data_IF_347696398400
#
_entry.id   IF_347696398400
#
_cell.length_a   1.000
_cell.length_b   1.000
_cell.length_c   1.000
_cell.angle_alpha   90.00
_cell.angle_beta   90.00
_cell.angle_gamma   90.00
#
_symmetry.space_group_name_H-M   'P 1'
#
loop_
_entity.id
_entity.type
_entity.pdbx_description
1 polymer ?
#
# COMPACT_ATOMS: atom_id res chain seq x y z
N UNK A 1 26.54 52.10 -21.72
CA UNK A 1 26.19 52.50 -22.74
C UNK A 1 27.23 54.12 -22.23
N UNK A 2 27.90 53.95 -23.58
CA UNK A 2 27.62 53.94 -25.15
C UNK A 2 29.29 52.78 -25.17
N UNK A 3 29.84 53.05 -26.56
CA UNK A 3 30.90 52.36 -26.69
C UNK A 3 32.15 53.72 -27.20
N UNK A 4 33.58 53.07 -27.82
CA UNK A 4 33.97 52.81 -29.03
C UNK A 4 33.96 51.56 -29.39
N UNK A 5 33.50 51.36 -30.85
CA UNK A 5 33.97 51.60 -32.30
C UNK A 5 35.64 51.10 -32.76
N UNK A 6 36.14 51.04 -33.61
CA UNK A 6 35.58 50.11 -34.68
C UNK A 6 36.42 49.90 -36.12
N UNK A 7 36.86 49.10 -36.68
CA UNK A 7 37.03 49.44 -38.45
C UNK A 7 38.69 48.61 -38.12
N UNK A 8 39.17 47.92 -39.29
CA UNK A 8 38.37 47.61 -40.94
C UNK A 8 39.23 46.17 -41.31
N UNK A 9 38.76 45.62 -41.99
CA UNK A 9 39.04 44.07 -42.87
C UNK A 9 39.97 44.78 -44.01
N UNK A 10 40.74 44.02 -44.69
CA UNK A 10 40.34 43.01 -45.97
C UNK A 10 41.57 42.25 -46.47
N UNK A 11 41.61 41.24 -46.91
CA UNK A 11 41.20 39.60 -47.47
C UNK A 11 43.19 39.36 -47.98
N UNK A 12 43.15 37.84 -47.78
CA UNK A 12 43.49 36.89 -48.89
C UNK A 12 43.68 35.20 -48.82
N UNK A 13 43.05 34.43 -49.11
CA UNK A 13 43.62 33.39 -48.59
C UNK A 13 44.98 32.75 -50.07
N UNK A 14 44.65 31.27 -50.01
CA UNK A 14 43.96 30.33 -51.12
C UNK A 14 43.82 28.67 -50.55
N UNK A 15 43.41 28.25 -50.66
CA UNK A 15 43.47 26.68 -50.72
C UNK A 15 44.21 25.80 -51.56
N UNK A 16 44.42 24.80 -50.80
CA UNK A 16 44.66 23.60 -52.19
C UNK A 16 44.56 22.65 -51.00
N UNK A 17 44.75 21.19 -51.80
CA UNK A 17 44.33 19.56 -51.28
C UNK A 17 45.69 18.84 -51.64
N UNK A 18 45.77 17.77 -50.80
CA UNK A 18 46.06 16.32 -51.02
C UNK A 18 46.13 15.49 -49.54
N UNK A 19 46.00 14.47 -49.94
CA UNK A 19 46.54 12.60 -49.62
C UNK A 19 46.83 12.16 -48.57
N UNK A 20 46.10 11.72 -47.41
CA UNK A 20 46.49 9.92 -46.95
C UNK A 20 47.80 10.00 -46.45
N UNK A 21 47.38 9.23 -44.95
CA UNK A 21 47.77 8.01 -44.97
C UNK A 21 47.49 7.45 -43.85
N UNK A 22 47.81 6.01 -43.09
CA UNK A 22 48.18 5.41 -42.29
C UNK A 22 46.74 5.23 -40.61
N UNK A 23 46.23 3.87 -40.63
CA UNK A 23 46.04 2.94 -39.89
C UNK A 23 46.35 3.58 -38.03
N UNK A 24 45.45 2.84 -37.69
CA UNK A 24 45.79 2.41 -36.21
C UNK A 24 44.08 1.04 -35.58
N UNK A 25 44.56 0.35 -35.45
CA UNK A 25 43.64 -0.43 -35.47
C UNK A 25 43.71 -1.02 -33.70
N UNK A 26 42.30 -0.16 -33.31
CA UNK A 26 42.41 -0.23 -31.78
C UNK A 26 41.40 -1.12 -31.26
N UNK A 27 42.08 -2.31 -30.30
CA UNK A 27 41.26 -3.20 -30.01
C UNK A 27 40.76 -2.84 -28.43
N UNK A 28 39.10 -2.98 -28.44
CA UNK A 28 38.34 -2.26 -27.76
C UNK A 28 38.35 -3.45 -26.90
N UNK A 29 38.34 -3.52 -25.31
CA UNK A 29 38.17 -4.33 -24.59
C UNK A 29 36.62 -4.34 -24.53
N UNK A 30 35.44 -5.31 -24.51
CA UNK A 30 34.20 -5.63 -24.15
C UNK A 30 34.01 -5.69 -22.49
N UNK A 31 33.82 -5.16 -21.36
CA UNK A 31 33.64 -4.92 -20.05
C UNK A 31 32.39 -5.76 -20.11
N UNK A 32 32.24 -6.81 -20.33
CA UNK A 32 30.82 -7.56 -19.92
C UNK A 32 30.33 -6.85 -18.41
N UNK A 33 29.55 -5.75 -18.79
CA UNK A 33 28.58 -5.47 -17.49
C UNK A 33 28.12 -6.34 -17.14
N UNK A 34 27.94 -6.93 -15.98
CA UNK A 34 27.04 -8.31 -15.49
C UNK A 34 26.19 -7.10 -14.75
N UNK A 35 24.95 -6.93 -15.83
CA UNK A 35 23.97 -6.36 -14.96
C UNK A 35 23.61 -7.56 -13.86
N UNK A 36 24.04 -7.31 -12.75
CA UNK A 36 22.72 -7.90 -11.57
C UNK A 36 21.24 -7.57 -11.34
N UNK A 37 20.70 -8.33 -12.30
CA UNK A 37 19.23 -8.66 -12.13
C UNK A 37 18.74 -7.90 -10.97
N UNK A 38 18.21 -6.93 -10.96
CA UNK A 38 17.39 -5.97 -9.99
C UNK A 38 15.94 -6.48 -9.15
N UNK A 39 16.59 -7.45 -8.51
CA UNK A 39 15.25 -8.29 -8.40
C UNK A 39 14.26 -6.89 -7.67
N UNK A 40 12.65 -6.76 -8.75
CA UNK A 40 12.28 -5.64 -8.33
C UNK A 40 11.22 -6.27 -6.98
N UNK A 41 10.64 -5.23 -6.39
CA UNK A 41 9.96 -5.95 -4.97
C UNK A 41 8.87 -6.46 -5.81
N UNK A 42 8.32 -7.32 -5.30
CA UNK A 42 7.10 -7.87 -6.25
C UNK A 42 5.94 -7.14 -5.46
N UNK A 43 4.97 -6.24 -6.97
CA UNK A 43 3.94 -5.69 -6.88
C UNK A 43 3.40 -6.20 -6.00
N UNK A 44 2.92 -5.84 -4.63
CA UNK A 44 2.16 -6.32 -3.99
C UNK A 44 0.62 -5.93 -4.23
N UNK A 45 -0.25 -6.05 -4.57
CA UNK A 45 -1.53 -5.58 -5.49
C UNK A 45 -3.03 -6.07 -3.77
N UNK A 46 -3.23 -5.05 -3.61
CA UNK A 46 -3.90 -4.91 -2.54
C UNK A 46 -5.46 -4.95 -3.62
N UNK A 47 -6.08 -5.90 -2.92
CA UNK A 47 -7.39 -6.25 -3.55
C UNK A 47 -8.71 -6.69 -2.49
N UNK A 48 -9.90 -6.10 -3.05
CA UNK A 48 -11.02 -5.82 -1.72
C UNK A 48 -12.05 -6.41 -2.63
N UNK A 49 -13.15 -6.94 -2.07
CA UNK A 49 -14.34 -7.33 -3.12
C UNK A 49 -15.08 -8.47 -2.05
N UNK A 50 -15.63 -9.00 -3.28
CA UNK A 50 -16.25 -10.38 -3.00
C UNK A 50 -16.08 -11.91 -3.83
N UNK A 51 -15.65 -12.99 -3.14
CA UNK A 51 -15.52 -14.33 -3.82
C UNK A 51 -16.75 -14.21 -4.33
N UNK A 52 -16.38 -14.84 -5.73
CA UNK A 52 -17.62 -15.50 -6.86
C UNK A 52 -17.78 -16.85 -6.85
N UNK A 53 -16.15 -17.53 -6.50
CA UNK A 53 -15.91 -18.56 -7.17
C UNK A 53 -14.63 -19.10 -6.35
N UNK A 54 -14.96 -20.36 -6.00
CA UNK A 54 -13.60 -21.01 -4.57
C UNK A 54 -13.67 -22.37 -5.57
N UNK A 55 -12.16 -22.73 -5.33
CA UNK A 55 -11.62 -24.11 -5.87
C UNK A 55 -10.78 -24.20 -4.62
N UNK A 56 -9.57 -25.74 -4.44
CA UNK A 56 -8.98 -25.76 -3.87
C UNK A 56 -7.82 -25.23 -3.95
N UNK A 57 -7.31 -24.74 -5.41
CA UNK A 57 -6.06 -24.18 -5.74
C UNK A 57 -6.73 -22.25 -6.35
N UNK A 58 -7.53 -21.82 -6.32
CA UNK A 58 -8.10 -20.96 -7.08
C UNK A 58 -9.28 -20.18 -6.14
N UNK A 59 -9.22 -18.86 -6.65
CA UNK A 59 -10.53 -18.16 -6.02
C UNK A 59 -10.81 -16.86 -6.99
N UNK A 60 -12.05 -16.79 -8.00
CA UNK A 60 -12.29 -15.95 -8.43
C UNK A 60 -13.25 -14.61 -7.91
N UNK A 61 -12.30 -13.79 -7.18
CA UNK A 61 -12.49 -11.92 -7.13
C UNK A 61 -13.45 -11.38 -7.37
N UNK A 62 -14.60 -11.00 -7.25
CA UNK A 62 -14.86 -9.12 -7.99
C UNK A 62 -14.31 -8.26 -6.91
N UNK A 63 -14.17 -7.71 -7.70
CA UNK A 63 -13.25 -6.45 -6.80
C UNK A 63 -13.87 -5.37 -6.78
N UNK A 64 -14.38 -4.75 -5.73
CA UNK A 64 -15.23 -3.38 -5.35
C UNK A 64 -15.54 -2.41 -6.62
N UNK A 65 -14.41 -2.41 -7.46
CA UNK A 65 -14.35 -1.75 -8.61
C UNK A 65 -15.00 -1.96 -9.82
N UNK A 66 -15.55 -3.24 -10.06
CA UNK A 66 -16.49 -4.64 -10.82
C UNK A 66 -15.24 -5.24 -11.32
N UNK A 67 -13.99 -4.86 -11.17
CA UNK A 67 -13.16 -6.11 -12.57
C UNK A 67 -13.32 -7.71 -11.22
N UNK A 68 -13.19 -8.31 -12.41
CA UNK A 68 -13.24 -9.99 -11.91
C UNK A 68 -11.66 -10.13 -11.99
N UNK A 69 -11.35 -10.91 -11.03
CA UNK A 69 -9.72 -11.51 -10.93
C UNK A 69 -9.88 -12.80 -9.78
N UNK A 70 -9.11 -13.59 -11.42
CA UNK A 70 -8.86 -15.07 -10.90
C UNK A 70 -7.74 -14.88 -9.65
N UNK A 71 -7.10 -15.67 -9.11
CA UNK A 71 -6.13 -15.69 -8.15
C UNK A 71 -5.36 -16.97 -7.66
N UNK A 72 -4.67 -17.39 -7.71
CA UNK A 72 -4.45 -18.77 -7.21
C UNK A 72 -3.74 -18.84 -5.66
N UNK A 73 -4.18 -19.56 -4.97
CA UNK A 73 -4.13 -20.19 -2.99
C UNK A 73 -2.61 -20.92 -2.99
N UNK A 74 -1.65 -20.40 -3.36
CA UNK A 74 0.02 -20.73 -2.52
C UNK A 74 -0.07 -21.61 -1.37
N UNK A 75 0.42 -22.51 -1.32
CA UNK A 75 0.88 -23.55 -0.31
C UNK A 75 1.05 -22.42 1.40
N UNK A 76 1.50 -21.30 1.02
CA UNK A 76 2.12 -20.39 2.06
C UNK A 76 1.14 -19.17 2.53
N UNK A 77 -0.31 -19.46 1.64
CA UNK A 77 -1.51 -18.21 1.90
C UNK A 77 -1.91 -18.41 3.59
N UNK A 78 -1.92 -17.29 4.16
CA UNK A 78 -1.97 -16.87 5.54
C UNK A 78 -4.02 -16.50 5.39
N UNK A 79 -4.43 -16.67 5.84
CA UNK A 79 -6.01 -16.57 6.08
C UNK A 79 -6.18 -15.97 7.39
N UNK A 80 -6.74 -14.74 7.38
CA UNK A 80 -7.63 -14.62 9.09
C UNK A 80 -9.35 -14.20 8.71
N UNK A 81 -10.05 -14.53 10.21
CA UNK A 81 -11.28 -14.16 10.08
C UNK A 81 -11.10 -12.68 10.67
N UNK A 82 -12.34 -11.79 10.01
CA UNK A 82 -12.20 -10.32 10.56
C UNK A 82 -13.72 -10.36 10.95
N UNK A 83 -13.91 -9.96 12.70
CA UNK A 83 -14.84 -10.01 13.26
C UNK A 83 -15.36 -8.85 13.86
N UNK A 84 -16.57 -8.45 14.29
CA UNK A 84 -17.39 -7.08 14.73
C UNK A 84 -16.68 -7.22 15.95
N UNK A 85 -16.35 -6.17 17.05
CA UNK A 85 -16.05 -5.50 18.33
C UNK A 85 -16.65 -4.25 18.49
N UNK A 86 -17.01 -3.94 19.88
CA UNK A 86 -17.26 -3.37 20.38
C UNK A 86 -17.01 -1.91 20.29
N UNK A 87 -16.84 -0.49 20.04
CA UNK A 87 -16.09 0.70 20.14
C UNK A 87 -15.88 0.49 22.06
N UNK A 88 -16.17 0.07 22.84
CA UNK A 88 -15.93 -0.31 24.44
C UNK A 88 -14.59 -0.79 24.58
N UNK A 89 -14.00 -1.57 23.76
CA UNK A 89 -13.02 -2.32 23.66
C UNK A 89 -11.35 -1.62 23.11
N UNK A 90 -11.57 -0.63 22.62
CA UNK A 90 -10.72 0.26 22.05
C UNK A 90 -10.63 0.85 23.43
N UNK A 91 -9.54 0.44 23.77
CA UNK A 91 -9.02 1.38 25.51
C UNK A 91 -7.43 1.57 25.29
N UNK A 92 -6.93 2.72 25.88
CA UNK A 92 -5.68 2.93 26.74
C UNK A 92 -4.71 1.88 27.10
N UNK A 93 -3.75 2.26 25.78
CA UNK A 93 -2.59 0.67 25.82
C UNK A 93 -3.46 -0.17 23.98
N UNK A 94 -4.28 -0.12 23.82
CA UNK A 94 -4.53 -1.04 22.60
C UNK A 94 -3.80 -0.30 21.29
N UNK A 95 -3.47 -1.25 20.70
CA UNK A 95 -2.70 -1.33 19.28
C UNK A 95 -3.86 -1.55 18.68
N UNK A 96 -3.86 -0.06 17.60
CA UNK A 96 -5.09 0.21 16.83
C UNK A 96 -4.90 0.00 15.16
N UNK A 97 -5.51 -0.01 14.05
CA UNK A 97 -5.27 0.56 12.89
C UNK A 97 -6.82 1.11 12.27
N UNK A 98 -6.55 2.59 12.19
CA UNK A 98 -8.19 3.04 11.45
C UNK A 98 -7.52 3.64 10.24
N UNK A 99 -8.37 3.35 9.37
CA UNK A 99 -8.68 4.17 8.59
C UNK A 99 -9.04 5.26 8.56
N UNK A 100 -8.66 6.47 8.17
CA UNK A 100 -9.45 7.94 8.43
C UNK A 100 -9.23 8.92 7.85
N UNK A 101 -9.93 9.98 7.91
CA UNK A 101 -10.12 11.00 6.56
C UNK A 101 -9.58 12.15 7.56
N UNK A 102 -8.41 12.84 7.13
CA UNK A 102 -8.24 14.34 7.41
C UNK A 102 -9.08 15.31 7.75
N UNK A 103 -8.95 16.19 8.74
CA UNK A 103 -9.83 17.27 9.22
C UNK A 103 -9.30 18.25 9.17
N UNK A 104 -9.91 19.74 9.01
CA UNK A 104 -9.41 21.25 8.43
C UNK A 104 -8.37 21.76 10.09
N UNK A 105 -8.48 21.24 11.10
CA UNK A 105 -7.33 21.56 12.54
C UNK A 105 -6.62 20.50 12.53
N UNK A 106 -6.61 19.55 11.59
CA UNK A 106 -5.24 18.48 11.51
C UNK A 106 -5.65 17.39 12.28
N UNK A 107 -6.89 17.13 12.91
CA UNK A 107 -7.09 15.73 13.61
C UNK A 107 -7.77 15.01 12.41
N UNK A 108 -8.13 14.01 13.01
CA UNK A 108 -8.43 12.31 12.27
C UNK A 108 -9.63 12.08 12.11
N UNK A 109 -10.83 11.81 11.28
CA UNK A 109 -12.18 11.13 11.51
C UNK A 109 -11.94 9.69 10.97
N UNK A 110 -12.03 8.79 12.01
CA UNK A 110 -12.64 7.26 11.83
C UNK A 110 -13.20 7.02 10.64
N UNK A 111 -12.97 6.17 9.84
CA UNK A 111 -14.07 5.49 9.02
C UNK A 111 -13.77 4.51 9.75
N UNK A 112 -13.09 3.67 9.74
CA UNK A 112 -12.94 2.20 10.31
C UNK A 112 -11.34 2.00 11.30
N UNK A 113 -12.03 0.96 12.32
CA UNK A 113 -11.00 1.14 13.64
C UNK A 113 -10.73 -0.57 13.74
N UNK A 114 -9.66 -1.20 13.05
CA UNK A 114 -9.19 -2.55 13.58
C UNK A 114 -8.44 -2.54 14.65
N UNK A 115 -8.46 -2.95 15.96
CA UNK A 115 -7.95 -3.77 17.31
C UNK A 115 -7.13 -4.53 16.60
N UNK A 116 -5.85 -4.75 16.63
CA UNK A 116 -5.18 -5.84 16.20
C UNK A 116 -4.77 -6.87 17.70
N UNK A 117 -4.92 -8.28 17.77
CA UNK A 117 -4.40 -8.99 18.46
C UNK A 117 -2.75 -8.41 19.01
N UNK A 118 -2.77 -8.70 20.51
CA UNK A 118 -1.41 -8.45 20.75
C UNK A 118 0.01 -9.07 20.28
N UNK A 119 -0.58 -9.83 19.58
CA UNK A 119 1.00 -10.80 18.69
C UNK A 119 0.90 -10.18 17.65
N UNK A 120 0.37 -9.48 16.86
CA UNK A 120 0.59 -8.07 15.81
C UNK A 120 0.70 -6.60 16.15
N UNK A 121 0.85 -6.28 17.55
CA UNK A 121 1.76 -5.11 18.09
C UNK A 121 2.46 -4.58 17.08
N UNK A 122 2.36 -3.46 16.72
CA UNK A 122 3.41 -2.56 16.04
C UNK A 122 3.32 -3.15 14.26
N UNK A 123 2.48 -3.81 13.97
CA UNK A 123 2.28 -4.69 12.16
C UNK A 123 2.08 -3.35 11.30
N UNK A 124 2.86 -2.71 10.81
CA UNK A 124 2.70 -1.68 9.66
C UNK A 124 2.22 -0.47 10.46
N UNK A 125 3.05 -0.49 11.64
CA UNK A 125 2.97 1.34 12.97
C UNK A 125 3.43 2.41 11.87
N UNK A 126 2.71 3.58 11.99
CA UNK A 126 3.03 4.75 11.40
C UNK A 126 1.96 5.40 10.76
N UNK A 127 1.71 6.50 9.75
CA UNK A 127 0.75 7.19 9.39
C UNK A 127 0.94 7.58 7.55
N UNK A 128 0.16 6.96 7.21
CA UNK A 128 0.70 6.96 5.77
C UNK A 128 -1.10 7.24 4.88
N UNK A 129 -1.30 7.57 3.71
CA UNK A 129 -1.52 7.39 2.56
C UNK A 129 -2.41 6.01 2.64
N UNK A 130 -3.44 5.89 2.32
CA UNK A 130 -4.83 4.51 2.19
C UNK A 130 -5.56 4.61 1.22
N UNK A 131 -5.44 3.04 0.88
CA UNK A 131 -6.45 3.27 -0.62
C UNK A 131 -7.78 2.65 -0.28
N UNK A 132 -8.67 3.33 0.55
CA UNK A 132 -9.86 3.00 0.73
C UNK A 132 -10.80 3.60 -0.21
N UNK A 133 -10.40 4.87 0.19
CA UNK A 133 -11.52 5.61 -0.37
C UNK A 133 -10.63 7.11 -0.83
N UNK A 134 -11.27 8.45 -1.54
CA UNK A 134 -9.94 9.35 -1.76
C UNK A 134 -9.52 10.27 -0.23
N UNK A 135 -7.96 10.75 -0.55
CA UNK A 135 -7.79 11.41 0.98
C UNK A 135 -7.62 10.54 1.87
N UNK A 136 -8.04 9.34 1.64
CA UNK A 136 -8.20 8.35 3.08
C UNK A 136 -6.33 8.08 3.49
N UNK A 137 -5.95 7.77 5.30
CA UNK A 137 -5.25 7.53 5.64
C UNK A 137 -5.34 6.32 6.26
N UNK A 138 -4.39 5.83 6.84
CA UNK A 138 -3.98 4.48 7.81
C UNK A 138 -3.13 5.02 8.62
N UNK A 139 -3.98 4.92 9.65
CA UNK A 139 -2.86 5.14 11.34
C UNK A 139 -2.91 4.09 11.73
N UNK A 140 -1.36 3.38 12.42
CA UNK A 140 -1.34 2.23 13.02
C UNK A 140 -0.55 2.64 14.04
N UNK A 141 -1.48 2.49 15.23
CA UNK A 141 -0.58 3.32 16.50
C UNK A 141 -1.24 2.62 17.78
N UNK A 142 -0.46 2.86 18.93
CA UNK A 142 -0.72 2.34 20.09
C UNK A 142 -1.75 3.76 20.39
N UNK A 143 -3.31 3.30 21.52
CA UNK A 143 -4.12 4.23 21.67
C UNK A 143 -3.54 5.05 23.32
N UNK A 144 -3.02 6.02 23.49
CA UNK A 144 -2.47 6.92 24.65
C UNK A 144 -3.76 7.32 25.71
N UNK A 145 -4.59 7.72 25.35
CA UNK A 145 -5.56 8.12 25.74
C UNK A 145 -7.42 7.76 25.39
N UNK A 146 -7.51 8.10 25.58
CA UNK A 146 -9.54 7.89 25.25
C UNK A 146 -10.36 8.93 26.30
N UNK A 147 -10.74 9.75 25.56
CA UNK A 147 -11.93 10.87 25.92
C UNK A 147 -13.30 10.38 25.35
N UNK A 148 -14.27 9.82 26.26
CA UNK A 148 -15.57 9.62 26.00
C UNK A 148 -16.93 11.00 25.80
N UNK A 149 -17.77 10.53 24.29
CA UNK A 149 -18.19 11.97 24.74
C UNK A 149 -19.77 11.10 23.91
N UNK A 150 -21.36 11.70 24.24
CA UNK A 150 -22.12 11.42 23.82
C UNK A 150 -22.24 11.10 22.27
N UNK A 151 -21.52 12.04 21.50
CA UNK A 151 -20.84 11.49 20.22
C UNK A 151 -19.90 10.64 19.08
N UNK A 152 -19.61 10.34 20.68
CA UNK A 152 -18.43 9.05 20.02
C UNK A 152 -16.84 9.25 20.99
N UNK A 153 -15.69 8.71 20.79
CA UNK A 153 -14.70 8.62 21.28
C UNK A 153 -13.73 9.67 20.51
N UNK A 154 -12.89 10.78 21.41
CA UNK A 154 -11.77 11.01 20.86
C UNK A 154 -10.47 10.30 21.27
N UNK A 155 -9.77 9.79 20.54
CA UNK A 155 -8.51 8.76 20.95
C UNK A 155 -7.03 9.80 20.30
N UNK A 156 -6.16 10.14 21.43
CA UNK A 156 -4.93 9.93 21.61
C UNK A 156 -4.52 9.21 20.87
N UNK A 157 -3.27 8.94 19.30
CA UNK A 157 -2.82 7.92 19.26
C UNK A 157 -1.07 8.16 18.78
N UNK A 158 -0.39 6.91 19.64
CA UNK A 158 1.11 7.39 19.43
C UNK A 158 1.42 6.48 18.86
N UNK A 159 2.96 6.89 18.03
CA UNK A 159 4.10 5.56 17.02
C UNK A 159 5.27 6.55 17.38
N UNK A 160 6.24 5.72 16.71
CA UNK A 160 7.60 6.12 16.86
C UNK A 160 8.05 7.51 15.90
N UNK A 161 6.38 7.85 14.76
CA UNK A 161 6.91 8.95 14.10
C UNK A 161 5.64 10.15 14.64
N UNK A 162 5.59 10.21 15.90
CA UNK A 162 4.73 10.87 16.60
C UNK A 162 3.31 10.61 16.84
N UNK A 163 2.37 11.48 17.09
CA UNK A 163 0.94 11.41 17.51
C UNK A 163 0.24 12.11 16.48
N UNK A 164 -1.41 11.54 16.88
CA UNK A 164 -2.40 12.35 15.84
C UNK A 164 -3.30 12.06 16.96
N UNK A 165 -4.76 13.21 16.60
CA UNK A 165 -5.89 12.92 17.54
C UNK A 165 -6.81 12.53 16.53
N UNK A 166 -7.71 11.32 17.16
CA UNK A 166 -8.55 10.95 15.84
C UNK A 166 -9.97 11.11 16.72
N UNK A 167 -10.70 11.28 16.23
CA UNK A 167 -12.52 11.65 16.36
C UNK A 167 -12.90 10.31 15.69
N UNK A 168 -13.39 9.52 16.90
CA UNK A 168 -14.30 8.30 16.48
C UNK A 168 -15.94 7.84 16.68
N UNK A 169 -16.48 8.92 15.67
CA UNK A 169 -17.80 8.69 15.63
C UNK A 169 -18.67 7.23 16.25
N UNK A 170 -19.77 7.46 16.66
CA UNK A 170 -20.70 6.60 17.15
C UNK A 170 -21.54 6.20 16.05
N UNK A 171 -21.05 4.69 16.00
CA UNK A 171 -21.37 4.02 14.70
C UNK A 171 -20.17 3.88 13.70
N UNK A 172 -19.27 4.42 14.12
CA UNK A 172 -17.98 3.77 13.35
C UNK A 172 -17.50 2.01 13.34
N UNK A 173 -17.93 1.48 12.46
CA UNK A 173 -17.76 -0.19 12.34
C UNK A 173 -15.88 -0.61 13.14
N UNK A 174 -15.74 -1.29 14.33
CA UNK A 174 -15.06 -1.60 15.00
C UNK A 174 -14.90 -2.74 14.99
N UNK A 175 -13.69 -3.34 14.78
CA UNK A 175 -13.53 -5.23 13.88
C UNK A 175 -12.09 -5.33 14.79
N UNK A 176 -11.99 -6.66 14.71
CA UNK A 176 -10.77 -7.43 15.61
C UNK A 176 -10.16 -9.01 14.28
N UNK A 177 -9.29 -8.81 14.33
CA UNK A 177 -9.02 -10.33 13.70
C UNK A 177 -8.13 -11.64 14.23
N UNK A 178 -8.45 -12.97 13.84
CA UNK A 178 -7.82 -13.77 14.48
C UNK A 178 -6.94 -14.69 13.18
N UNK A 179 -6.16 -15.80 13.63
CA UNK A 179 -6.15 -16.91 12.55
C UNK A 179 -7.17 -17.28 12.04
N UNK A 180 -7.38 -18.00 10.95
CA UNK A 180 -8.45 -18.62 10.30
C UNK A 180 -7.87 -19.67 9.10
N UNK A 181 -8.05 -20.44 8.80
CA UNK A 181 -8.26 -21.33 7.67
C UNK A 181 -8.93 -21.28 5.90
N UNK A 182 -8.71 -22.22 5.45
CA UNK A 182 -9.70 -21.76 4.22
C UNK A 182 -10.60 -22.28 3.82
N UNK A 183 -11.78 -23.02 4.62
CA UNK A 183 -12.88 -22.69 5.23
C UNK A 183 -14.07 -21.37 4.83
N UNK A 184 -13.24 -20.29 5.51
CA UNK A 184 -13.78 -19.23 5.20
C UNK A 184 -13.95 -18.69 4.14
N UNK A 185 -13.08 -19.42 2.90
CA UNK A 185 -13.27 -18.55 1.52
C UNK A 185 -14.22 -19.65 0.52
N UNK A 186 -15.26 -18.91 0.54
CA UNK A 186 -16.91 -19.01 0.06
C UNK A 186 -17.08 -18.64 -0.49
N UNK A 187 -18.17 -18.77 -1.87
CA UNK A 187 -18.93 -17.71 -2.44
C UNK A 187 -19.57 -17.09 -1.67
N UNK A 188 -20.02 -15.59 -2.49
CA UNK A 188 -20.54 -14.75 -1.71
C UNK A 188 -19.19 -14.02 -0.10
N UNK A 189 -18.83 -14.42 0.11
CA UNK A 189 -17.58 -14.16 1.15
C UNK A 189 -17.30 -12.43 0.96
N UNK A 190 -16.76 -11.47 1.75
CA UNK A 190 -16.39 -10.39 1.98
C UNK A 190 -14.94 -10.63 2.05
N UNK A 191 -13.88 -10.06 1.28
CA UNK A 191 -12.37 -9.89 1.54
C UNK A 191 -11.83 -9.34 1.61
N UNK A 192 -10.47 -8.70 1.87
CA UNK A 192 -9.45 -8.02 1.88
C UNK A 192 -7.92 -8.93 1.55
N UNK A 193 -7.48 -8.71 0.68
CA UNK A 193 -6.41 -9.72 -0.12
C UNK A 193 -4.95 -9.02 -0.59
N UNK A 194 -3.86 -9.38 -0.09
CA UNK A 194 -2.88 -9.20 -1.07
C UNK A 194 -2.76 -10.37 -1.66
N UNK A 195 -2.23 -9.60 -2.85
CA UNK A 195 -1.57 -10.91 -3.76
C UNK A 195 -0.12 -10.27 -4.41
N UNK A 196 0.64 -11.14 -5.57
CA UNK A 196 1.65 -10.68 -6.14
C UNK A 196 1.83 -11.83 -7.18
N UNK A 197 2.91 -11.07 -7.82
CA UNK A 197 3.01 -12.32 -9.46
C UNK A 197 3.85 -13.30 -8.60
N UNK A 198 3.45 -14.72 -8.80
CA UNK A 198 4.90 -16.10 -8.59
C UNK A 198 4.49 -16.72 -9.86
N UNK A 199 6.12 -16.86 -10.50
CA UNK A 199 5.93 -17.83 -11.56
C UNK A 199 5.26 -17.75 -12.69
N UNK A 200 4.86 -15.81 -13.29
CA UNK A 200 3.25 -15.44 -13.52
C UNK A 200 2.69 -15.52 -13.38
N UNK A 201 1.86 -16.02 -12.45
CA UNK A 201 0.26 -16.38 -12.24
C UNK A 201 0.11 -15.17 -11.13
N UNK A 202 -1.05 -14.42 -10.65
CA UNK A 202 -1.40 -13.74 -9.63
C UNK A 202 -1.44 -14.56 -8.75
N UNK A 203 -1.06 -14.33 -7.53
CA UNK A 203 -1.35 -15.28 -6.35
C UNK A 203 -1.62 -14.93 -5.18
N UNK A 204 -2.92 -15.18 -4.23
CA UNK A 204 -3.18 -14.23 -3.29
C UNK A 204 -2.15 -14.92 -1.86
N UNK A 205 -1.24 -13.84 -0.85
CA UNK A 205 -0.44 -14.45 -0.45
C UNK A 205 -0.57 -14.16 1.27
N UNK A 206 -1.95 -13.21 1.36
CA UNK A 206 -2.31 -13.50 2.39
C UNK A 206 -4.65 -13.18 2.10
N UNK A 207 -5.48 -13.30 3.16
CA UNK A 207 -6.61 -13.30 2.80
C UNK A 207 -6.75 -12.72 4.12
N UNK A 208 -7.68 -11.66 4.25
CA UNK A 208 -8.72 -11.79 5.88
C UNK A 208 -9.83 -11.78 5.42
N UNK A 209 -10.83 -12.33 5.49
CA UNK A 209 -12.42 -12.78 5.49
C UNK A 209 -13.35 -12.82 6.53
N UNK A 210 -14.73 -12.24 6.41
CA UNK A 210 -16.12 -11.72 7.03
C UNK A 210 -16.59 -13.39 6.92
N UNK A 211 -16.14 -13.90 8.15
CA UNK A 211 -17.60 -15.22 8.51
C UNK A 211 -18.91 -15.01 7.96
N UNK A 212 -19.85 -15.65 8.25
CA UNK A 212 -21.29 -15.58 7.40
C UNK A 212 -21.96 -14.45 6.86
N UNK A 213 -21.27 -14.47 5.70
CA UNK A 213 -21.54 -12.82 5.13
C UNK A 213 -21.33 -11.42 5.67
N UNK A 214 -20.54 -11.35 6.78
CA UNK A 214 -20.24 -10.52 7.85
C UNK A 214 -19.47 -9.64 6.56
N UNK A 215 -19.43 -8.73 6.09
CA UNK A 215 -18.51 -7.76 5.15
C UNK A 215 -17.86 -6.44 5.94
N UNK A 216 -16.82 -7.01 5.83
CA UNK A 216 -15.42 -6.02 5.83
C UNK A 216 -15.41 -4.72 5.96
N UNK A 217 -15.14 -3.22 6.95
CA UNK A 217 -15.42 -1.84 6.97
C UNK A 217 -14.33 -1.27 6.03
N UNK A 218 -13.45 -1.64 5.46
CA UNK A 218 -12.38 -1.93 4.24
C UNK A 218 -12.49 -2.79 2.90
#
# INVERSE_FOLDING_TARGET
MPLPQARTANIRAPLERRRQLLWGLAVWPILARHAWAQTRPADVRRLRGTLQQVTPDHITLQTRDGETVTLALGAQLTVAEVYPITLAEVQAGSFIGTAALPQADGSLQAIAVTVFPESARGLGEGHRPFDLQADSTMTNATVADVVSAPAGRTLQLRYAGGQKNLQVPAGTPVVTFRPADRSLLVPGASVSLSAQVVDGEPTATRINAGRNGFRLPY
#
